data_IF_816755784662
#
_entry.id   IF_816755784662
#
_cell.length_a   1.000
_cell.length_b   1.000
_cell.length_c   1.000
_cell.angle_alpha   90.00
_cell.angle_beta   90.00
_cell.angle_gamma   90.00
#
_symmetry.space_group_name_H-M   'P 1'
#
loop_
_entity.id
_entity.type
_entity.pdbx_description
1 polymer ?
#
# COMPACT_ATOMS: atom_id res chain seq x y z
N UNK A 1 -4.76 13.30 30.59
CA UNK A 1 -5.02 12.11 30.69
C UNK A 1 -4.42 11.74 32.15
N UNK A 2 -5.06 11.57 33.36
CA UNK A 2 -4.44 11.39 34.48
C UNK A 2 -3.83 9.78 34.56
N UNK A 3 -2.50 9.80 35.42
CA UNK A 3 -1.98 8.81 35.31
C UNK A 3 -2.28 7.31 35.53
N UNK A 4 -2.49 6.41 34.18
CA UNK A 4 -2.54 4.83 33.92
C UNK A 4 -1.57 3.72 35.14
N UNK A 5 -2.08 3.76 36.50
CA UNK A 5 -1.20 2.74 36.99
C UNK A 5 -1.33 1.30 36.86
N UNK A 6 -0.81 1.22 36.15
CA UNK A 6 -0.60 -0.44 35.33
C UNK A 6 -0.83 -1.17 36.90
N UNK A 7 -2.02 -1.66 37.30
CA UNK A 7 -1.70 -2.83 39.02
C UNK A 7 -2.35 -4.29 37.90
N UNK A 8 -3.02 -3.70 36.52
CA UNK A 8 -3.75 -5.09 35.87
C UNK A 8 -2.85 -5.09 34.54
N UNK A 9 -2.26 -6.43 34.59
CA UNK A 9 -1.51 -6.85 33.32
C UNK A 9 -2.18 -7.49 32.61
N UNK A 10 -2.64 -6.79 30.80
CA UNK A 10 -3.60 -7.14 30.05
C UNK A 10 -2.76 -7.33 28.40
N UNK A 11 -1.52 -7.90 28.63
CA UNK A 11 -1.02 -7.92 27.33
C UNK A 11 -0.29 -9.13 27.47
N UNK A 12 0.10 -10.21 29.02
CA UNK A 12 0.48 -11.09 28.56
C UNK A 12 -0.65 -12.06 29.65
N UNK A 13 -1.42 -11.69 29.87
CA UNK A 13 -2.53 -12.31 30.45
C UNK A 13 -3.14 -14.03 29.06
N UNK A 14 -3.15 -13.20 28.39
CA UNK A 14 -4.12 -13.76 27.24
C UNK A 14 -3.69 -14.88 26.67
N UNK A 15 -2.20 -15.35 26.66
CA UNK A 15 -1.39 -16.41 26.52
C UNK A 15 -1.85 -17.70 27.86
N UNK A 16 -2.65 -17.69 28.85
CA UNK A 16 -2.44 -18.09 29.97
C UNK A 16 -4.09 -18.52 29.98
N UNK A 17 -4.91 -17.82 29.32
CA UNK A 17 -6.06 -17.96 29.06
C UNK A 17 -6.47 -18.70 27.58
N UNK A 18 -5.86 -18.73 27.26
CA UNK A 18 -5.71 -19.28 25.75
C UNK A 18 -6.61 -18.74 24.66
N UNK A 19 -6.59 -17.06 24.65
CA UNK A 19 -7.82 -16.66 23.66
C UNK A 19 -6.78 -15.43 23.16
N UNK A 20 -6.31 -15.46 21.63
CA UNK A 20 -6.09 -14.48 21.18
C UNK A 20 -6.46 -13.48 20.40
N UNK A 21 -6.31 -12.02 20.77
CA UNK A 21 -7.06 -11.29 20.03
C UNK A 21 -6.82 -10.73 18.80
N UNK A 22 -7.01 -10.43 17.81
CA UNK A 22 -6.93 -10.15 16.60
C UNK A 22 -6.89 -8.71 15.83
N UNK A 23 -7.77 -7.90 16.42
CA UNK A 23 -8.17 -6.74 16.36
C UNK A 23 -7.70 -5.87 17.29
N UNK A 24 -6.47 -5.52 17.72
CA UNK A 24 -5.87 -4.82 18.82
C UNK A 24 -5.73 -3.65 18.27
N UNK A 25 -6.86 -2.59 18.43
CA UNK A 25 -6.36 -0.99 17.96
C UNK A 25 -7.11 -0.20 18.70
N UNK A 26 -6.87 0.82 19.06
CA UNK A 26 -7.30 2.05 19.55
C UNK A 26 -8.89 1.91 19.48
N UNK A 27 -9.86 1.91 18.88
CA UNK A 27 -11.14 1.94 19.11
C UNK A 27 -11.69 0.53 19.84
N UNK A 28 -10.84 -0.35 20.15
CA UNK A 28 -11.14 -1.59 20.82
C UNK A 28 -11.09 -1.39 21.97
N UNK A 29 -10.43 -0.58 22.70
CA UNK A 29 -10.31 0.07 23.82
C UNK A 29 -10.84 0.76 24.86
N UNK A 30 -11.81 0.70 25.47
CA UNK A 30 -12.38 1.42 26.18
C UNK A 30 -11.91 1.79 27.49
N UNK A 31 -12.31 2.95 28.18
CA UNK A 31 -11.50 3.52 29.31
C UNK A 31 -13.46 3.25 30.00
N UNK A 32 -13.29 2.35 31.12
CA UNK A 32 -14.01 2.31 32.19
C UNK A 32 -13.79 2.62 34.05
N UNK A 33 -14.12 3.99 34.27
CA UNK A 33 -13.45 3.96 35.26
C UNK A 33 -12.07 3.91 35.58
N UNK A 34 -11.81 4.66 34.69
CA UNK A 34 -10.49 4.93 34.31
C UNK A 34 -9.19 3.62 34.35
N UNK A 35 -9.87 2.56 34.26
CA UNK A 35 -9.35 1.28 33.80
C UNK A 35 -9.62 0.44 32.11
N UNK A 36 -8.43 0.29 31.53
CA UNK A 36 -8.28 0.23 29.64
C UNK A 36 -9.07 -1.34 30.13
N UNK A 37 -9.89 -1.74 28.93
CA UNK A 37 -10.80 -2.62 29.01
C UNK A 37 -10.83 -2.62 27.10
N UNK A 38 -10.41 -4.22 27.18
CA UNK A 38 -10.53 -4.67 25.66
C UNK A 38 -11.85 -4.96 25.16
N UNK A 39 -12.60 -4.33 24.13
CA UNK A 39 -14.03 -4.47 23.44
C UNK A 39 -13.75 -5.09 22.10
N UNK A 40 -15.13 -5.70 21.64
CA UNK A 40 -15.35 -6.51 19.94
C UNK A 40 -14.02 -7.79 20.02
N UNK A 41 -14.44 -8.27 20.81
CA UNK A 41 -14.25 -9.96 20.39
C UNK A 41 -15.04 -10.89 19.07
N UNK A 42 -15.22 -10.01 18.04
CA UNK A 42 -15.37 -10.38 16.63
C UNK A 42 -14.08 -11.40 16.28
N UNK A 43 -13.32 -10.97 16.67
CA UNK A 43 -11.55 -11.62 16.00
C UNK A 43 -10.93 -12.27 16.84
N UNK A 44 -11.16 -13.00 17.30
CA UNK A 44 -10.79 -14.44 18.16
C UNK A 44 -10.31 -15.49 18.23
N UNK A 45 -8.90 -15.84 18.07
CA UNK A 45 -8.31 -17.31 18.06
C UNK A 45 -8.50 -17.67 19.31
N UNK A 46 -9.15 -19.01 19.69
CA UNK A 46 -9.16 -19.67 20.81
C UNK A 46 -8.90 -21.13 20.54
N UNK A 47 -7.58 -21.63 21.30
CA UNK A 47 -6.86 -22.46 21.80
C UNK A 47 -7.52 -23.69 22.47
N UNK A 48 -7.98 -23.17 23.63
CA UNK A 48 -8.24 -24.25 24.59
C UNK A 48 -9.65 -24.89 24.18
N UNK A 49 -10.41 -24.56 23.71
CA UNK A 49 -11.62 -25.86 23.41
C UNK A 49 -12.79 -25.58 24.17
N UNK A 50 -12.60 -24.49 25.72
CA UNK A 50 -13.64 -24.42 26.42
C UNK A 50 -15.10 -24.07 26.08
N UNK A 51 -15.92 -24.65 26.67
CA UNK A 51 -17.28 -24.31 26.12
C UNK A 51 -17.75 -22.87 26.69
N UNK A 52 -17.36 -22.74 28.01
CA UNK A 52 -17.71 -21.03 28.53
C UNK A 52 -17.45 -20.24 28.03
N UNK A 53 -16.21 -19.95 26.76
CA UNK A 53 -15.95 -18.94 26.53
C UNK A 53 -17.39 -18.60 24.96
N UNK A 54 -17.63 -19.43 25.00
CA UNK A 54 -18.19 -19.43 23.65
C UNK A 54 -20.35 -19.32 24.27
N UNK A 55 -20.24 -19.66 25.50
CA UNK A 55 -21.41 -19.20 26.12
C UNK A 55 -21.73 -17.64 26.42
N UNK A 56 -20.29 -17.84 27.16
CA UNK A 56 -20.13 -15.82 27.45
C UNK A 56 -19.84 -14.89 26.76
N UNK A 57 -19.58 -15.27 24.60
CA UNK A 57 -19.55 -14.88 23.93
C UNK A 57 -18.69 -14.34 23.52
N UNK A 58 -17.29 -14.69 23.86
CA UNK A 58 -15.88 -14.55 23.47
C UNK A 58 -15.25 -15.30 22.63
N UNK A 59 -16.15 -16.35 22.45
CA UNK A 59 -15.50 -17.25 21.44
C UNK A 59 -16.51 -17.42 20.20
N UNK A 60 -16.63 -17.31 18.93
CA UNK A 60 -17.37 -17.92 17.99
C UNK A 60 -17.37 -19.45 17.61
N UNK A 61 -18.50 -19.93 17.15
CA UNK A 61 -18.06 -21.60 16.84
C UNK A 61 -17.56 -21.57 15.70
N UNK A 62 -16.98 -22.16 15.33
CA UNK A 62 -16.10 -23.14 14.03
C UNK A 62 -14.69 -23.15 14.21
N UNK A 63 -14.04 -23.91 12.90
CA UNK A 63 -12.90 -24.50 13.04
C UNK A 63 -11.58 -23.15 12.51
N UNK A 64 -12.21 -22.21 12.08
CA UNK A 64 -11.76 -21.01 11.81
C UNK A 64 -11.38 -20.24 12.80
N UNK A 65 -11.90 -20.33 13.82
CA UNK A 65 -11.59 -19.15 15.32
C UNK A 65 -10.91 -20.04 15.70
N UNK A 66 -10.07 -21.10 15.71
CA UNK A 66 -9.06 -22.16 16.28
C UNK A 66 -7.63 -22.21 15.38
N UNK A 67 -7.68 -21.32 14.66
CA UNK A 67 -6.35 -21.10 13.78
C UNK A 67 -6.14 -19.62 13.20
N UNK A 68 -5.12 -18.98 13.62
CA UNK A 68 -5.07 -17.49 14.07
C UNK A 68 -4.70 -17.48 11.92
N UNK A 69 -4.09 -17.90 11.35
CA UNK A 69 -4.47 -17.75 10.34
C UNK A 69 -5.44 -18.08 9.51
N UNK A 70 -6.38 -19.03 9.58
CA UNK A 70 -7.26 -19.18 9.08
C UNK A 70 -8.65 -17.88 9.78
N UNK A 71 -8.39 -17.17 10.37
CA UNK A 71 -9.19 -15.92 10.91
C UNK A 71 -8.91 -14.85 9.37
N UNK A 72 -8.16 -14.81 8.83
CA UNK A 72 -8.01 -13.52 7.27
C UNK A 72 -8.35 -12.47 7.49
N UNK A 73 -8.02 -12.08 8.76
CA UNK A 73 -8.34 -10.22 9.06
C UNK A 73 -7.76 -9.89 9.66
N UNK A 74 -7.43 -8.15 9.29
CA UNK A 74 -6.83 -7.35 9.82
C UNK A 74 -7.03 -6.58 9.64
N UNK A 75 -6.45 -5.70 10.44
CA UNK A 75 -6.50 -3.30 10.87
C UNK A 75 -5.52 -3.19 9.75
N UNK A 76 -5.39 -2.03 9.28
CA UNK A 76 -4.13 -1.44 8.56
C UNK A 76 -3.54 -0.79 9.71
N UNK A 77 -2.04 -1.06 9.83
CA UNK A 77 -1.56 -0.56 10.68
C UNK A 77 -1.54 -1.12 12.21
N UNK A 78 -2.28 -2.02 12.72
CA UNK A 78 -2.40 -2.70 14.08
C UNK A 78 -2.35 -4.21 13.64
N UNK A 79 -2.09 -4.91 12.26
CA UNK A 79 -1.64 -6.07 11.99
C UNK A 79 -0.24 -6.83 12.48
N UNK A 80 -0.54 -7.78 12.83
CA UNK A 80 0.68 -8.44 12.72
C UNK A 80 0.78 -9.79 11.24
N UNK A 81 2.06 -9.37 10.95
CA UNK A 81 2.24 -10.35 9.79
C UNK A 81 1.35 -11.82 9.69
N UNK A 82 1.80 -12.49 10.89
CA UNK A 82 1.16 -13.48 11.14
C UNK A 82 -0.50 -13.64 11.02
N UNK A 83 -1.23 -12.50 11.01
CA UNK A 83 -2.68 -13.11 11.11
C UNK A 83 -3.18 -13.31 9.65
N UNK A 84 -2.17 -13.13 8.69
CA UNK A 84 -2.74 -13.05 7.07
C UNK A 84 -1.52 -13.57 6.20
N UNK A 85 -0.59 -13.91 6.55
CA UNK A 85 0.78 -14.67 5.88
C UNK A 85 0.96 -15.82 7.34
N UNK A 86 2.51 -16.48 6.87
CA UNK A 86 3.11 -17.40 7.54
C UNK A 86 4.67 -16.57 8.26
N UNK A 87 5.05 -15.55 7.85
CA UNK A 87 6.08 -14.59 7.84
C UNK A 87 6.17 -14.08 9.51
N UNK A 88 7.66 -14.05 9.68
CA UNK A 88 7.76 -13.43 11.12
C UNK A 88 8.53 -11.52 10.99
N UNK A 89 8.63 -11.20 9.62
CA UNK A 89 9.42 -10.11 9.37
C UNK A 89 8.85 -8.64 9.96
N UNK A 90 7.04 -9.04 10.45
CA UNK A 90 6.94 -7.82 11.42
C UNK A 90 5.70 -8.68 12.23
N UNK A 91 6.11 -8.41 13.76
CA UNK A 91 5.33 -8.93 14.89
C UNK A 91 4.98 -7.98 15.82
N UNK A 92 5.15 -6.87 15.66
CA UNK A 92 4.67 -5.28 16.49
C UNK A 92 3.80 -5.28 17.03
N UNK A 93 3.46 -5.04 17.83
CA UNK A 93 1.72 -4.73 18.51
C UNK A 93 1.98 -3.14 18.67
N UNK A 94 1.67 -2.41 17.57
CA UNK A 94 1.79 -0.70 17.17
C UNK A 94 0.82 -0.33 17.92
N UNK A 95 -0.11 -0.63 18.60
CA UNK A 95 -0.79 -0.41 19.85
C UNK A 95 -0.24 0.03 20.96
N UNK A 96 1.08 -0.21 21.11
CA UNK A 96 1.75 0.51 22.27
C UNK A 96 2.07 1.89 21.40
N UNK A 97 2.63 2.51 20.35
CA UNK A 97 3.75 4.09 19.82
C UNK A 97 2.19 4.25 19.90
N UNK A 98 0.75 4.08 19.61
CA UNK A 98 -0.40 4.82 19.68
C UNK A 98 -1.09 5.34 20.84
N UNK A 99 -0.09 4.46 22.04
CA UNK A 99 -0.28 4.95 23.39
C UNK A 99 0.24 6.01 24.13
N UNK A 100 1.56 6.32 23.82
CA UNK A 100 2.34 7.08 24.18
C UNK A 100 2.65 8.76 22.83
N UNK A 101 2.50 8.08 21.81
CA UNK A 101 2.72 9.33 21.20
C UNK A 101 1.41 9.76 20.43
N UNK A 102 1.21 10.71 20.14
CA UNK A 102 -0.07 11.51 19.55
C UNK A 102 0.03 10.37 18.16
N UNK A 103 -1.65 10.71 17.55
CA UNK A 103 -2.32 9.92 16.47
C UNK A 103 -1.04 10.25 15.48
N UNK A 104 -1.32 11.89 14.85
CA UNK A 104 0.00 12.01 13.52
C UNK A 104 1.42 11.60 13.90
N UNK A 105 1.95 11.77 15.26
CA UNK A 105 3.30 11.36 15.47
C UNK A 105 3.44 9.70 15.24
N UNK A 106 2.28 9.12 15.96
CA UNK A 106 2.59 7.46 15.78
C UNK A 106 2.42 7.24 14.45
N UNK A 107 1.81 7.88 13.34
CA UNK A 107 1.91 7.68 11.31
C UNK A 107 3.08 7.71 10.97
N UNK A 108 3.31 9.07 11.50
CA UNK A 108 5.24 9.42 11.34
C UNK A 108 5.75 9.05 11.18
N UNK A 109 5.68 8.68 13.07
CA UNK A 109 7.43 7.61 13.61
C UNK A 109 7.32 6.37 12.95
N UNK A 110 5.98 5.07 12.66
CA UNK A 110 5.97 3.93 12.01
C UNK A 110 6.15 4.35 10.57
N UNK A 111 5.32 5.21 9.55
CA UNK A 111 5.49 4.94 8.16
C UNK A 111 6.15 6.53 7.45
N UNK A 112 6.41 7.37 7.75
CA UNK A 112 6.89 8.73 7.48
C UNK A 112 9.31 8.24 7.23
N UNK A 113 9.06 7.83 6.05
CA UNK A 113 10.63 8.30 5.60
C UNK A 113 11.02 9.41 6.23
N UNK A 114 12.46 9.59 6.88
CA UNK A 114 12.83 10.20 7.87
C UNK A 114 14.60 10.51 7.26
N UNK A 115 14.57 11.82 6.80
CA UNK A 115 16.38 11.72 6.44
C UNK A 115 17.28 11.61 8.16
N UNK A 116 18.38 12.18 7.88
CA UNK A 116 19.13 12.31 9.03
C UNK A 116 18.73 13.41 9.42
N UNK A 117 18.68 14.72 8.90
CA UNK A 117 18.06 16.14 10.12
C UNK A 117 17.01 15.41 10.57
N UNK A 118 15.90 15.11 10.07
CA UNK A 118 14.59 14.84 10.84
C UNK A 118 14.70 13.67 12.03
N UNK A 119 15.30 12.62 11.72
CA UNK A 119 16.23 11.66 12.67
C UNK A 119 16.83 12.83 14.26
N UNK A 120 17.60 13.48 13.65
CA UNK A 120 18.47 14.41 14.89
C UNK A 120 17.26 14.98 15.74
N UNK A 121 16.81 15.65 14.89
CA UNK A 121 15.60 16.47 15.97
C UNK A 121 14.53 15.73 16.48
N UNK A 122 13.68 14.54 15.92
CA UNK A 122 12.88 13.65 16.51
C UNK A 122 13.85 12.96 17.77
N UNK A 123 14.88 12.39 17.86
CA UNK A 123 15.62 12.54 18.70
C UNK A 123 15.62 12.94 20.22
N UNK A 124 16.06 14.55 19.85
CA UNK A 124 15.95 15.13 20.62
C UNK A 124 14.43 15.62 21.38
N UNK A 125 13.36 15.32 20.90
CA UNK A 125 12.01 15.42 21.00
C UNK A 125 11.80 13.84 22.27
N UNK A 126 12.50 12.84 21.50
CA UNK A 126 12.15 11.57 22.05
C UNK A 126 12.96 11.48 23.30
N UNK A 127 14.48 12.04 23.69
CA UNK A 127 14.82 12.31 24.96
C UNK A 127 14.33 13.00 25.65
N UNK A 128 13.94 14.50 25.46
CA UNK A 128 12.78 15.04 26.21
C UNK A 128 11.81 14.50 27.20
N UNK A 129 11.32 13.58 26.23
CA UNK A 129 10.22 12.91 26.95
C UNK A 129 10.56 11.64 27.78
N UNK A 130 11.86 11.52 27.38
CA UNK A 130 12.30 10.09 28.54
C UNK A 130 11.79 8.59 27.97
N UNK A 131 12.04 8.93 26.36
CA UNK A 131 11.13 7.38 25.94
C UNK A 131 12.70 7.03 24.54
N UNK A 132 14.06 7.34 25.74
CA UNK A 132 15.16 6.72 24.45
C UNK A 132 15.10 5.25 23.93
N UNK A 133 14.37 4.65 24.78
CA UNK A 133 14.10 3.28 24.68
C UNK A 133 13.09 2.76 23.50
N UNK A 134 12.14 3.36 23.53
CA UNK A 134 11.31 3.29 22.58
C UNK A 134 10.98 2.41 21.07
N UNK A 135 12.20 2.49 20.33
CA UNK A 135 12.65 1.38 19.27
C UNK A 135 12.75 -0.31 20.03
N UNK A 136 12.89 -0.58 20.91
CA UNK A 136 13.02 -1.57 21.85
C UNK A 136 11.49 -2.28 22.18
N UNK A 137 10.33 -1.68 21.77
CA UNK A 137 9.10 -1.55 22.07
C UNK A 137 8.67 -3.31 21.46
N UNK A 138 9.25 -2.90 19.73
CA UNK A 138 8.81 -3.88 19.06
C UNK A 138 9.64 -5.45 19.70
N UNK A 139 10.60 -5.39 20.39
CA UNK A 139 11.55 -6.86 21.14
C UNK A 139 10.41 -7.21 22.23
N UNK A 140 9.47 -6.76 22.17
CA UNK A 140 8.28 -7.39 23.19
C UNK A 140 8.81 -7.00 24.94
N UNK A 141 9.45 -5.80 24.66
CA UNK A 141 9.76 -5.47 26.63
C UNK A 141 8.97 -4.20 26.54
N UNK A 142 7.74 -4.76 27.00
CA UNK A 142 6.85 -3.66 27.58
C UNK A 142 6.88 -3.00 29.03
N UNK A 143 8.59 -3.30 29.93
CA UNK A 143 8.61 -2.64 30.85
C UNK A 143 8.71 -1.40 30.65
N UNK A 144 9.60 -1.23 29.51
CA UNK A 144 10.25 -0.41 28.57
C UNK A 144 9.01 1.37 28.58
N UNK A 145 7.54 0.67 28.91
CA UNK A 145 6.58 1.94 28.63
C UNK A 145 6.97 2.54 29.97
N UNK A 146 7.07 1.83 31.45
CA UNK A 146 7.18 2.96 31.89
C UNK A 146 7.85 3.91 32.36
N UNK A 147 9.11 3.77 31.03
CA UNK A 147 9.96 5.02 31.77
C UNK A 147 9.48 6.28 30.73
N UNK A 148 8.25 5.85 29.56
CA UNK A 148 7.47 7.28 29.37
C UNK A 148 7.00 7.51 29.88
N UNK A 149 7.23 8.86 30.29
CA UNK A 149 6.31 10.00 31.19
C UNK A 149 5.61 10.86 30.77
N UNK A 150 5.45 11.13 29.49
CA UNK A 150 5.06 12.38 28.24
C UNK A 150 4.62 11.83 27.08
N UNK A 151 3.76 12.26 26.77
CA UNK A 151 3.37 12.18 25.01
C UNK A 151 4.12 12.62 24.13
N UNK A 152 5.28 11.99 23.52
CA UNK A 152 5.16 11.93 22.56
C UNK A 152 4.58 13.01 21.05
N UNK A 153 5.07 14.10 21.27
CA UNK A 153 4.45 15.02 19.67
C UNK A 153 5.78 15.48 19.26
N UNK A 154 5.48 14.93 17.66
CA UNK A 154 6.05 15.35 16.74
C UNK A 154 6.07 16.61 16.06
N UNK A 155 6.12 17.52 15.91
CA UNK A 155 6.40 19.19 15.04
C UNK A 155 5.84 18.58 13.30
N UNK A 156 4.78 17.99 13.45
CA UNK A 156 4.48 17.23 11.82
C UNK A 156 4.06 18.92 10.94
N UNK A 157 4.41 18.68 9.89
CA UNK A 157 4.08 20.16 8.94
C UNK A 157 3.26 18.82 7.61
N UNK A 158 3.46 17.95 7.74
CA UNK A 158 3.60 16.68 6.62
C UNK A 158 1.64 16.37 6.45
N UNK A 159 1.40 16.46 5.51
CA UNK A 159 -0.60 16.10 4.93
C UNK A 159 -0.16 14.30 4.06
N UNK A 160 0.96 13.96 4.40
CA UNK A 160 1.38 12.78 3.58
C UNK A 160 0.42 11.28 3.89
N UNK A 161 -0.53 11.64 4.98
CA UNK A 161 -1.88 10.58 5.37
C UNK A 161 -2.49 11.33 5.58
N UNK A 162 -4.10 10.90 4.87
CA UNK A 162 -5.29 11.08 5.29
C UNK A 162 -5.56 10.37 6.55
N UNK A 163 -5.22 11.08 7.95
CA UNK A 163 -5.49 10.46 8.91
C UNK A 163 -6.59 10.63 9.66
N UNK A 164 -7.37 11.11 8.94
CA UNK A 164 -9.06 12.10 9.19
C UNK A 164 -9.91 11.01 8.37
N UNK A 165 -9.90 9.95 7.54
CA UNK A 165 -10.15 9.55 7.17
C UNK A 165 -11.12 7.96 8.23
N UNK A 166 -12.32 7.91 8.61
CA UNK A 166 -12.87 6.99 9.22
C UNK A 166 -12.98 5.85 8.77
N UNK A 167 -12.32 5.56 7.88
CA UNK A 167 -11.98 4.24 7.64
C UNK A 167 -10.80 3.67 7.70
N UNK A 168 -9.69 4.13 8.23
CA UNK A 168 -8.11 3.98 8.23
C UNK A 168 -7.90 2.77 8.81
N UNK A 169 -8.82 2.33 10.00
CA UNK A 169 -8.71 1.44 10.93
C UNK A 169 -9.44 0.45 11.20
N UNK A 170 -10.25 0.49 10.07
CA UNK A 170 -11.54 -0.60 9.10
C UNK A 170 -11.12 -1.85 9.48
N UNK A 171 -10.79 -3.13 10.36
CA UNK A 171 -11.03 -4.26 9.93
C UNK A 171 -10.64 -4.86 8.32
N UNK A 172 -10.17 -5.78 7.96
CA UNK A 172 -10.50 -6.24 6.63
C UNK A 172 -10.75 -7.80 6.47
N UNK A 173 -11.56 -8.51 5.67
CA UNK A 173 -10.85 -9.53 5.66
C UNK A 173 -10.36 -9.86 4.48
N UNK A 174 -8.85 -10.29 4.67
CA UNK A 174 -7.58 -10.52 3.59
C UNK A 174 -8.21 -11.34 2.88
N UNK A 175 -8.89 -12.39 2.90
CA UNK A 175 -9.61 -13.59 1.91
C UNK A 175 -10.77 -13.22 0.60
N UNK A 176 -10.85 -11.44 0.89
CA UNK A 176 -11.26 -10.93 -0.18
C UNK A 176 -10.54 -9.79 -0.87
N UNK A 177 -9.30 -10.20 -0.76
CA UNK A 177 -8.06 -9.03 -1.32
C UNK A 177 -8.30 -9.59 -2.85
N UNK A 178 -7.97 -11.24 -2.69
CA UNK A 178 -8.12 -11.74 -4.18
C UNK A 178 -8.92 -11.40 -4.79
N UNK A 179 -9.77 -11.55 -4.57
CA UNK A 179 -11.67 -11.26 -5.27
C UNK A 179 -11.69 -9.65 -5.82
N UNK A 180 -11.58 -9.02 -4.37
CA UNK A 180 -11.54 -7.89 -5.18
C UNK A 180 -10.58 -7.23 -6.09
N UNK A 181 -9.18 -7.51 -5.91
CA UNK A 181 -8.71 -6.89 -7.16
C UNK A 181 -8.92 -7.82 -8.39
N UNK A 182 -8.63 -9.02 -8.23
CA UNK A 182 -9.40 -9.79 -9.46
C UNK A 182 -10.74 -8.55 -10.28
N UNK A 183 -11.96 -8.13 -9.67
CA UNK A 183 -12.54 -7.46 -9.70
C UNK A 183 -12.67 -6.04 -10.64
N UNK A 184 -11.42 -5.42 -9.75
CA UNK A 184 -11.29 -3.75 -10.12
C UNK A 184 -10.36 -4.24 -11.95
N UNK A 185 -9.97 -5.39 -12.14
CA UNK A 185 -9.11 -5.95 -12.81
C UNK A 185 -10.01 -6.18 -14.09
N UNK A 186 -11.10 -6.48 -14.32
CA UNK A 186 -12.08 -7.74 -14.94
C UNK A 186 -14.04 -6.61 -15.90
N UNK A 187 -13.52 -5.13 -14.76
CA UNK A 187 -14.76 -4.02 -14.90
C UNK A 187 -14.05 -3.59 -16.47
N UNK A 188 -14.98 -4.10 -17.82
CA UNK A 188 -14.73 -3.22 -18.81
C UNK A 188 -15.46 -1.84 -18.67
N UNK A 189 -13.90 -0.93 -19.10
CA UNK A 189 -13.76 0.36 -18.57
C UNK A 189 -15.24 1.05 -18.81
N UNK A 190 -15.73 0.92 -19.93
CA UNK A 190 -16.90 1.56 -21.04
C UNK A 190 -18.13 1.31 -19.55
N UNK A 191 -17.93 0.88 -18.22
CA UNK A 191 -19.09 0.47 -17.65
C UNK A 191 -18.90 1.27 -16.16
N UNK A 192 -17.63 1.63 -15.69
CA UNK A 192 -16.92 1.48 -14.10
C UNK A 192 -17.52 3.03 -14.22
N UNK A 193 -18.22 2.96 -12.68
CA UNK A 193 -18.29 4.39 -11.77
C UNK A 193 -16.99 5.33 -11.84
N UNK A 194 -17.76 7.01 -11.72
CA UNK A 194 -16.40 7.76 -11.43
C UNK A 194 -15.50 7.04 -10.66
N UNK A 195 -15.88 6.77 -9.74
CA UNK A 195 -14.80 5.89 -8.23
C UNK A 195 -13.70 5.41 -9.24
N UNK A 196 -13.63 4.24 -9.61
CA UNK A 196 -13.10 3.38 -10.54
C UNK A 196 -12.37 3.99 -11.57
N UNK A 197 -12.21 5.03 -12.43
CA UNK A 197 -11.56 5.49 -13.39
C UNK A 197 -11.01 6.34 -12.88
N UNK A 198 -11.06 7.65 -11.80
CA UNK A 198 -10.46 8.24 -11.22
C UNK A 198 -9.19 7.86 -10.20
N UNK A 199 -8.69 6.60 -10.83
CA UNK A 199 -7.34 5.93 -9.86
C UNK A 199 -6.35 5.99 -9.82
N UNK A 200 -5.55 7.78 -10.33
CA UNK A 200 -4.59 7.79 -10.37
C UNK A 200 -3.27 7.78 -9.02
N UNK A 201 -3.94 7.91 -7.89
CA UNK A 201 -3.53 7.24 -6.66
C UNK A 201 -4.70 6.63 -5.86
N UNK A 202 -5.20 5.90 -6.83
CA UNK A 202 -6.48 5.02 -5.69
C UNK A 202 -5.17 3.78 -4.94
N UNK A 203 -5.98 3.91 -3.97
CA UNK A 203 -5.81 2.71 -2.31
C UNK A 203 -4.56 1.78 -2.91
N UNK A 204 -5.51 0.91 -4.27
CA UNK A 204 -4.87 -0.15 -4.99
C UNK A 204 -4.61 -0.40 -6.16
N UNK A 205 -4.48 0.29 -7.01
CA UNK A 205 -3.88 0.34 -8.31
C UNK A 205 -2.22 0.39 -8.22
N UNK A 206 -1.78 1.58 -7.15
CA UNK A 206 -0.49 2.26 -6.57
C UNK A 206 0.28 -0.01 -6.12
N UNK A 207 -0.24 -0.16 -4.85
CA UNK A 207 0.19 -0.95 -4.18
C UNK A 207 0.25 -2.20 -5.06
N UNK A 208 -0.66 -2.94 -6.41
CA UNK A 208 -0.78 -3.79 -6.95
C UNK A 208 0.31 -3.31 -7.82
N UNK A 209 0.07 -2.30 -8.58
CA UNK A 209 1.35 -2.31 -9.70
C UNK A 209 2.73 -2.63 -8.47
N UNK A 210 3.27 -2.17 -7.53
CA UNK A 210 3.89 -2.46 -7.23
C UNK A 210 4.52 -3.75 -6.69
N UNK A 211 3.23 -4.82 -5.85
CA UNK A 211 3.51 -6.05 -6.06
C UNK A 211 3.95 -6.55 -7.04
N UNK A 212 3.27 -6.50 -8.51
CA UNK A 212 4.02 -6.74 -9.40
C UNK A 212 5.31 -6.37 -9.64
N UNK A 213 5.74 -5.68 -9.79
CA UNK A 213 7.01 -5.13 -9.68
C UNK A 213 8.28 -5.78 -8.80
N UNK A 214 7.64 -6.15 -7.84
CA UNK A 214 8.54 -6.51 -6.26
C UNK A 214 8.16 -8.01 -6.94
N UNK A 215 7.25 -8.80 -7.66
CA UNK A 215 7.11 -10.24 -7.87
C UNK A 215 8.13 -10.32 -8.51
N UNK A 216 8.17 -9.39 -9.90
CA UNK A 216 9.48 -9.66 -10.93
C UNK A 216 10.86 -9.66 -10.27
N UNK A 217 11.16 -8.61 -9.59
CA UNK A 217 12.33 -8.39 -8.92
C UNK A 217 12.87 -9.60 -8.09
N UNK A 218 12.09 -10.05 -7.07
CA UNK A 218 12.23 -11.02 -6.38
C UNK A 218 12.68 -12.59 -7.22
N UNK A 219 11.87 -12.83 -8.64
CA UNK A 219 12.28 -13.47 -9.28
C UNK A 219 13.50 -13.52 -10.31
N UNK A 220 13.86 -12.25 -10.94
CA UNK A 220 14.81 -12.15 -12.11
C UNK A 220 15.74 -11.26 -11.20
N UNK A 221 15.96 -10.48 -10.28
CA UNK A 221 17.23 -9.77 -9.64
C UNK A 221 17.85 -10.50 -8.68
N UNK A 222 17.07 -11.82 -7.79
CA UNK A 222 17.68 -12.44 -6.83
C UNK A 222 17.26 -13.92 -7.15
N UNK A 223 17.33 -14.52 -8.01
CA UNK A 223 16.93 -15.54 -9.21
C UNK A 223 16.03 -16.87 -7.96
N UNK A 224 15.05 -16.08 -6.97
CA UNK A 224 14.53 -16.45 -5.91
C UNK A 224 13.08 -17.39 -6.23
N UNK A 225 13.08 -18.74 -6.18
CA UNK A 225 12.21 -19.70 -6.72
C UNK A 225 11.08 -19.98 -5.17
N UNK A 226 9.93 -19.46 -5.11
CA UNK A 226 9.20 -19.28 -4.00
C UNK A 226 7.81 -20.97 -4.43
N UNK A 227 9.02 -21.99 -3.74
CA UNK A 227 8.39 -23.10 -3.36
C UNK A 227 7.01 -23.46 -2.54
N UNK A 228 7.03 -22.70 -1.89
CA UNK A 228 5.94 -22.61 -0.30
C UNK A 228 5.08 -21.52 -0.98
N UNK A 229 5.23 -20.56 -1.74
CA UNK A 229 4.09 -19.49 -2.46
C UNK A 229 4.07 -18.62 -0.73
N UNK A 230 5.57 -18.39 0.02
CA UNK A 230 5.63 -17.16 0.38
C UNK A 230 5.51 -16.10 0.46
N UNK A 231 5.67 -15.55 -0.92
CA UNK A 231 5.65 -14.46 -1.75
C UNK A 231 4.76 -14.46 -2.90
N UNK A 232 3.53 -15.25 -2.59
CA UNK A 232 2.95 -15.18 -3.53
C UNK A 232 2.29 -13.34 -3.66
N UNK A 233 1.30 -12.76 -5.06
CA UNK A 233 0.87 -11.98 -5.12
C UNK A 233 -0.11 -10.81 -3.92
N UNK A 234 -0.81 -11.79 -3.46
CA UNK A 234 -2.05 -11.47 -2.10
C UNK A 234 -1.30 -11.67 -1.05
N UNK A 235 -0.02 -12.20 -0.71
CA UNK A 235 0.85 -11.75 0.66
C UNK A 235 2.02 -10.87 0.24
N UNK A 236 2.30 -10.76 -0.42
CA UNK A 236 3.07 -9.03 -0.94
C UNK A 236 2.16 -7.51 -0.40
N UNK A 237 0.93 -7.80 -1.53
CA UNK A 237 0.26 -6.91 -1.62
C UNK A 237 -0.67 -6.59 -0.18
N UNK A 238 -1.12 -7.67 0.58
CA UNK A 238 -1.16 -7.40 1.69
C UNK A 238 -0.38 -7.23 3.25
N UNK A 239 1.01 -7.39 2.45
CA UNK A 239 1.75 -6.93 3.62
C UNK A 239 2.21 -5.10 3.40
N UNK A 240 1.91 -4.78 1.62
CA UNK A 240 2.24 -3.36 1.83
C UNK A 240 0.95 -2.80 2.34
N UNK A 241 -0.18 -2.94 2.27
CA UNK A 241 -1.30 -2.24 2.77
C UNK A 241 -1.82 -2.55 3.75
N UNK A 242 -1.12 -3.80 4.70
CA UNK A 242 -1.57 -3.83 6.10
C UNK A 242 -0.51 -3.23 6.82
N UNK A 243 0.72 -3.44 6.55
CA UNK A 243 1.71 -3.08 7.58
C UNK A 243 3.01 -2.21 6.69
N UNK A 244 3.47 -2.33 5.62
CA UNK A 244 4.23 -1.43 5.47
C UNK A 244 4.03 0.38 5.05
N UNK A 245 2.62 0.27 4.40
CA UNK A 245 2.16 1.64 4.48
C UNK A 245 0.79 1.32 4.39
N UNK A 246 0.51 1.48 5.51
CA UNK A 246 -1.33 0.88 5.46
C UNK A 246 -2.05 2.09 5.56
N UNK A 247 -3.29 1.53 4.60
CA UNK A 247 -4.32 2.43 3.94
C UNK A 247 -5.87 1.61 4.42
N UNK A 248 -6.37 2.39 4.40
CA UNK A 248 -7.99 2.47 4.76
C UNK A 248 -8.53 1.32 3.17
N UNK A 249 -9.22 0.39 3.59
CA UNK A 249 -9.72 -0.46 2.42
C UNK A 249 -11.48 -0.50 2.39
N UNK A 250 -12.01 0.95 2.78
CA UNK A 250 -13.28 1.18 2.53
C UNK A 250 -13.12 1.55 0.98
N UNK A 251 -14.31 1.61 0.19
CA UNK A 251 -14.67 1.49 -1.36
C UNK A 251 -14.41 0.12 -2.21
N UNK A 252 -13.54 -0.97 -1.48
CA UNK A 252 -12.91 -2.18 -1.76
C UNK A 252 -13.79 -3.14 -1.86
N UNK A 253 -15.15 -2.86 -1.45
CA UNK A 253 -16.91 -3.43 -0.77
C UNK A 253 -16.89 -3.48 -2.31
N UNK A 254 -17.76 -4.78 -2.78
CA UNK A 254 -18.42 -4.76 -3.90
C UNK A 254 -19.87 -4.04 -4.29
N UNK A 255 -20.00 -3.86 -3.35
CA UNK A 255 -21.07 -2.91 -2.62
C UNK A 255 -20.66 -1.81 -1.68
N UNK A 256 -19.84 -0.46 -2.00
CA UNK A 256 -19.76 0.55 -0.84
C UNK A 256 -20.76 0.92 -0.08
N UNK A 257 -20.77 0.69 0.97
CA UNK A 257 -22.06 0.53 2.01
C UNK A 257 -22.15 2.57 1.60
N UNK A 258 -23.64 2.78 1.30
CA UNK A 258 -23.73 4.32 0.90
C UNK A 258 -23.02 5.64 1.74
N UNK A 259 -22.30 5.11 2.63
CA UNK A 259 -21.25 6.00 3.44
C UNK A 259 -19.83 5.67 3.57
N UNK A 260 -19.64 4.75 2.69
CA UNK A 260 -17.80 4.60 2.22
C UNK A 260 -17.71 5.51 0.95
N UNK A 261 -17.71 6.65 0.70
CA UNK A 261 -17.78 7.61 -0.21
C UNK A 261 -15.99 8.14 -0.38
N UNK A 262 -15.47 7.88 0.72
CA UNK A 262 -13.94 8.72 0.45
C UNK A 262 -12.76 7.55 0.33
N UNK A 263 -11.94 8.03 -0.57
CA UNK A 263 -11.02 6.80 -1.26
C UNK A 263 -9.80 7.37 -0.63
N UNK A 264 -8.90 7.16 0.38
CA UNK A 264 -7.09 7.50 0.59
C UNK A 264 -6.57 7.92 -0.86
N UNK A 265 -5.63 8.25 -1.01
CA UNK A 265 -4.92 8.65 -2.55
C UNK A 265 -3.60 7.96 -2.05
N UNK A 266 -2.86 7.34 -2.57
CA UNK A 266 -1.75 7.06 -2.50
C UNK A 266 -0.48 7.40 -4.06
N UNK A 267 -0.01 8.25 -3.55
CA UNK A 267 1.74 8.75 -4.23
C UNK A 267 2.34 7.74 -4.01
N UNK A 268 2.48 7.09 -5.39
CA UNK A 268 3.37 6.16 -6.15
C UNK A 268 4.94 6.51 -5.54
N UNK A 269 5.45 7.08 -5.02
CA UNK A 269 6.80 8.03 -4.79
C UNK A 269 6.53 7.76 -3.39
N UNK A 270 5.46 7.50 -2.48
CA UNK A 270 5.42 7.59 -0.96
C UNK A 270 5.68 6.66 -0.58
N UNK A 271 5.19 5.23 -1.40
CA UNK A 271 4.72 3.80 -1.14
C UNK A 271 6.27 3.09 -1.69
N UNK A 272 6.80 3.90 -2.75
CA UNK A 272 8.89 3.49 -3.17
C UNK A 272 9.06 3.79 -1.94
N UNK A 273 9.44 4.91 -1.72
CA UNK A 273 9.87 5.54 -0.50
C UNK A 273 10.06 4.63 0.80
N UNK A 274 8.87 4.81 1.18
CA UNK A 274 8.52 3.56 2.53
C UNK A 274 8.85 1.81 2.22
N UNK A 275 8.46 1.67 1.12
CA UNK A 275 9.53 0.60 0.14
C UNK A 275 10.91 0.17 0.54
N UNK A 276 11.59 1.19 0.14
CA UNK A 276 12.91 1.06 -0.28
C UNK A 276 13.92 1.84 1.41
N UNK A 277 13.31 2.67 2.24
CA UNK A 277 13.67 3.64 2.99
C UNK A 277 13.15 3.20 4.57
N UNK A 278 14.12 3.15 5.35
CA UNK A 278 13.88 3.08 7.05
C UNK A 278 12.80 4.12 7.31
N UNK A 279 12.18 3.75 8.18
CA UNK A 279 11.12 5.13 9.60
C UNK A 279 11.97 5.06 10.23
N UNK A 280 11.41 6.15 11.30
CA UNK A 280 11.91 6.16 12.65
C UNK A 280 11.53 4.88 13.66
N UNK A 281 10.78 3.98 13.58
CA UNK A 281 10.47 2.87 14.33
C UNK A 281 10.37 1.70 13.87
N UNK A 282 10.70 1.74 12.38
CA UNK A 282 10.39 0.34 11.25
C UNK A 282 11.48 0.45 10.27
N UNK A 283 11.65 -0.57 10.01
CA UNK A 283 13.07 -1.14 9.12
C UNK A 283 12.23 -0.99 7.34
N UNK A 284 12.83 -1.23 6.54
CA UNK A 284 11.88 -0.56 5.01
C UNK A 284 11.22 -2.41 4.82
N UNK A 285 10.00 -1.60 4.18
CA UNK A 285 9.41 -1.92 3.71
C UNK A 285 9.63 -3.43 2.73
N UNK A 286 10.92 -3.77 2.19
CA UNK A 286 11.21 -4.52 1.36
C UNK A 286 11.79 -5.45 2.57
N UNK A 287 12.60 -5.17 3.76
CA UNK A 287 13.33 -6.14 4.87
C UNK A 287 11.85 -7.00 5.64
N UNK A 288 10.77 -6.22 5.47
CA UNK A 288 9.52 -6.91 5.96
C UNK A 288 8.97 -7.88 5.17
N UNK A 289 8.74 -7.97 4.12
CA UNK A 289 8.58 -8.49 3.12
C UNK A 289 9.62 -9.94 2.71
N UNK A 290 11.05 -9.69 2.68
CA UNK A 290 12.02 -10.59 2.81
C UNK A 290 11.92 -11.45 3.65
N UNK A 291 11.17 -10.88 4.83
CA UNK A 291 10.66 -12.35 6.21
C UNK A 291 9.62 -12.93 6.11
N UNK A 292 8.90 -12.62 5.11
CA UNK A 292 7.45 -13.46 4.86
C UNK A 292 7.59 -15.02 4.83
N UNK A 293 9.16 -15.37 4.49
CA UNK A 293 9.15 -16.73 4.93
C UNK A 293 10.09 -17.27 6.35
N UNK A 294 9.26 -18.27 6.79
CA UNK A 294 9.36 -18.66 8.49
C UNK A 294 10.73 -18.41 8.62
N UNK A 295 11.72 -19.31 7.72
CA UNK A 295 13.10 -19.96 8.06
C UNK A 295 14.17 -19.32 6.68
N UNK A 296 15.03 -18.79 7.40
CA UNK A 296 15.91 -18.65 6.27
C UNK A 296 16.16 -19.18 5.21
N UNK A 297 16.16 -20.06 4.95
CA UNK A 297 16.44 -20.87 3.71
C UNK A 297 14.86 -20.67 2.61
N UNK A 298 14.05 -20.65 3.76
CA UNK A 298 12.58 -20.42 2.67
C UNK A 298 12.59 -18.33 2.20
N UNK A 299 13.36 -17.69 2.66
CA UNK A 299 13.75 -16.21 2.30
C UNK A 299 14.29 -15.68 1.07
N UNK A 300 14.11 -14.86 0.03
CA UNK A 300 15.19 -14.57 -1.00
C UNK A 300 16.48 -13.39 0.29
N UNK A 301 17.34 -14.12 -0.44
CA UNK A 301 19.15 -13.33 -0.35
C UNK A 301 18.58 -12.14 0.38
N UNK A 302 19.55 -11.87 1.71
CA UNK A 302 19.93 -10.26 1.59
C UNK A 302 20.20 -9.14 0.80
N UNK A 303 19.49 -8.46 1.12
CA UNK A 303 19.41 -7.56 -0.56
C UNK A 303 18.29 -5.92 0.15
N UNK A 304 19.16 -4.95 -0.75
CA UNK A 304 18.61 -3.32 -0.73
C UNK A 304 17.72 -3.16 -2.23
N UNK A 305 16.72 -2.47 -1.39
CA UNK A 305 15.59 -1.74 -2.25
C UNK A 305 16.11 -0.55 -3.27
N UNK A 306 15.87 -0.49 -4.55
CA UNK A 306 16.46 0.48 -4.99
C UNK A 306 14.68 0.92 -5.78
N UNK A 307 14.33 2.24 -6.06
CA UNK A 307 13.31 2.40 -7.12
C UNK A 307 14.12 3.33 -8.28
N UNK A 308 13.97 3.64 -9.52
CA UNK A 308 14.29 4.22 -10.09
C UNK A 308 12.96 5.12 -11.01
N UNK A 309 12.91 6.35 -11.28
CA UNK A 309 12.19 6.70 -12.01
C UNK A 309 12.80 7.31 -13.32
N UNK A 310 11.68 6.19 -14.52
CA UNK A 310 12.18 6.37 -15.59
C UNK A 310 11.29 7.16 -16.78
N UNK A 311 11.73 7.78 -17.80
CA UNK A 311 11.02 8.75 -18.73
C UNK A 311 10.88 7.69 -20.12
N UNK A 312 9.47 7.60 -20.07
CA UNK A 312 9.21 7.04 -21.88
C UNK A 312 8.61 8.06 -22.59
N UNK A 313 9.34 7.29 -23.84
CA UNK A 313 9.70 8.27 -24.93
C UNK A 313 9.52 7.78 -25.96
N UNK A 314 9.19 7.81 -27.26
CA UNK A 314 9.80 7.28 -28.58
C UNK A 314 10.54 6.44 -28.73
N UNK A 315 11.94 6.91 -27.99
CA UNK A 315 12.99 5.70 -28.59
C UNK A 315 13.50 4.91 -27.38
N UNK A 316 12.20 5.18 -26.64
CA UNK A 316 12.13 4.26 -24.78
C UNK A 316 12.41 2.46 -25.28
N UNK A 317 13.49 2.21 -24.67
CA UNK A 317 13.81 0.80 -24.77
C UNK A 317 13.45 0.03 -23.68
N UNK A 318 12.74 -0.74 -23.21
CA UNK A 318 12.34 -1.48 -22.32
C UNK A 318 12.95 -3.01 -21.92
N UNK A 319 13.10 -2.60 -20.55
CA UNK A 319 14.21 -3.51 -19.87
C UNK A 319 13.50 -4.54 -18.71
N UNK A 320 12.37 -3.66 -18.36
CA UNK A 320 12.18 -4.44 -17.22
C UNK A 320 10.83 -3.84 -16.93
N UNK A 321 9.80 -4.77 -16.32
CA UNK A 321 8.25 -4.23 -15.61
C UNK A 321 8.64 -2.51 -15.05
N UNK A 322 7.49 -1.73 -15.48
CA UNK A 322 7.26 -0.62 -14.75
C UNK A 322 5.88 -0.19 -14.69
N UNK A 323 5.73 0.35 -13.32
CA UNK A 323 4.67 1.10 -12.79
C UNK A 323 4.72 2.45 -13.64
N UNK A 324 3.60 2.63 -14.00
CA UNK A 324 3.41 3.34 -15.28
C UNK A 324 2.05 4.62 -14.81
N UNK A 325 1.17 5.14 -15.18
CA UNK A 325 -0.21 6.04 -15.36
C UNK A 325 -0.35 6.36 -16.59
N UNK A 326 -1.50 5.62 -16.33
CA UNK A 326 -2.34 6.23 -17.69
C UNK A 326 -3.23 7.41 -17.82
N UNK A 327 -3.69 7.71 -18.77
CA UNK A 327 -4.44 8.69 -19.47
C UNK A 327 -5.47 8.60 -20.29
N UNK A 328 -7.01 8.55 -19.53
CA UNK A 328 -8.10 8.19 -20.74
C UNK A 328 -8.76 9.39 -20.77
N UNK A 329 -9.69 9.64 -22.02
CA UNK A 329 -10.62 10.68 -22.13
C UNK A 329 -11.47 10.22 -22.41
N UNK A 330 -12.50 10.50 -20.96
CA UNK A 330 -14.27 9.81 -21.28
C UNK A 330 -15.28 11.22 -22.14
N UNK A 331 -15.62 10.67 -23.39
CA UNK A 331 -16.45 12.03 -23.64
C UNK A 331 -18.02 12.02 -23.16
N UNK A 332 -17.94 13.18 -22.54
CA UNK A 332 -19.91 13.65 -22.05
C UNK A 332 -20.71 13.60 -22.86
N UNK A 333 -20.71 13.88 -23.83
CA UNK A 333 -21.65 13.94 -25.10
C UNK A 333 -21.03 13.50 -26.54
N UNK A 334 -21.93 13.40 -27.40
CA UNK A 334 -21.84 13.18 -28.92
C UNK A 334 -22.86 14.22 -29.66
N UNK A 335 -22.39 15.11 -30.12
CA UNK A 335 -23.36 16.29 -30.72
C UNK A 335 -23.22 16.26 -32.33
N UNK A 336 -23.27 15.82 -33.03
CA UNK A 336 -23.67 15.78 -34.25
C UNK A 336 -22.15 15.06 -34.75
N UNK A 337 -22.13 14.22 -34.24
CA UNK A 337 -20.70 13.01 -34.40
C UNK A 337 -19.45 13.30 -33.82
N UNK A 338 -19.25 14.50 -32.98
CA UNK A 338 -18.40 14.95 -32.65
C UNK A 338 -18.63 14.97 -31.05
N UNK A 339 -17.65 14.29 -30.43
CA UNK A 339 -17.55 14.21 -29.10
C UNK A 339 -16.62 15.38 -28.27
N UNK A 340 -17.21 15.61 -27.47
CA UNK A 340 -17.37 16.92 -26.18
C UNK A 340 -16.39 16.40 -24.64
N UNK A 341 -15.51 16.45 -24.63
CA UNK A 341 -14.72 15.71 -23.65
C UNK A 341 -15.14 16.33 -22.32
N UNK A 342 -15.72 15.72 -21.06
CA UNK A 342 -15.29 16.51 -19.80
C UNK A 342 -14.08 16.40 -18.95
N UNK A 343 -13.59 15.44 -18.73
CA UNK A 343 -12.56 15.16 -17.80
C UNK A 343 -11.62 13.69 -17.90
N UNK A 344 -10.74 14.11 -18.44
CA UNK A 344 -8.98 12.97 -18.49
C UNK A 344 -9.06 12.57 -17.03
N UNK A 345 -9.12 11.37 -17.31
CA UNK A 345 -9.03 10.40 -15.83
C UNK A 345 -7.75 9.72 -16.12
N UNK A 346 -7.05 9.03 -15.01
CA UNK A 346 -6.18 8.62 -14.54
C UNK A 346 -5.93 7.04 -14.24
N UNK A 347 -5.04 6.31 -14.55
CA UNK A 347 -5.25 5.30 -13.97
C UNK A 347 -3.56 4.47 -13.60
N UNK A 348 -3.16 3.86 -12.56
CA UNK A 348 -2.31 3.19 -12.19
C UNK A 348 -1.56 1.89 -12.74
N UNK A 349 -1.24 1.59 -13.72
CA UNK A 349 -1.02 0.41 -14.33
C UNK A 349 0.54 -0.37 -14.31
N UNK A 350 0.48 -1.70 -14.90
CA UNK A 350 1.87 -2.43 -15.34
C UNK A 350 2.11 -2.20 -16.77
N UNK A 351 3.52 -1.28 -17.00
CA UNK A 351 4.08 -2.01 -18.12
C UNK A 351 4.41 -3.15 -18.00
N UNK A 352 4.33 -3.98 -18.78
CA UNK A 352 5.03 -5.46 -18.84
C UNK A 352 5.97 -5.72 -19.81
N UNK A 353 5.95 -5.26 -20.88
CA UNK A 353 6.61 -5.35 -22.52
C UNK A 353 6.28 -4.41 -23.52
N UNK A 354 7.07 -4.60 -24.04
CA UNK A 354 6.96 -3.69 -25.54
C UNK A 354 6.97 -4.78 -26.70
N UNK A 355 5.77 -5.14 -27.21
CA UNK A 355 6.00 -5.83 -28.67
C UNK A 355 6.55 -5.07 -29.93
N UNK A 356 7.85 -5.50 -30.15
CA UNK A 356 8.15 -5.46 -31.00
C UNK A 356 8.06 -5.21 -32.62
N UNK A 357 7.19 -6.25 -32.50
CA UNK A 357 6.03 -6.88 -33.73
C UNK A 357 5.59 -5.95 -34.69
N UNK A 358 4.40 -5.35 -33.16
CA UNK A 358 3.39 -4.44 -33.73
C UNK A 358 3.69 -2.44 -33.01
N UNK A 359 5.21 -2.73 -32.70
CA UNK A 359 5.03 -1.50 -31.88
C UNK A 359 4.42 -0.78 -31.16
N UNK A 360 4.43 -2.01 -29.94
CA UNK A 360 2.94 -1.21 -28.69
C UNK A 360 3.36 -1.70 -27.36
N UNK A 361 3.49 -0.67 -26.47
CA UNK A 361 3.02 -1.10 -24.78
C UNK A 361 2.32 -2.39 -24.74
N UNK A 362 2.26 -2.65 -24.17
CA UNK A 362 1.64 -3.99 -23.76
C UNK A 362 1.50 -3.88 -22.00
N UNK A 363 0.04 -3.59 -21.83
CA UNK A 363 -0.19 -3.11 -19.88
C UNK A 363 -1.18 -4.05 -19.72
N UNK A 364 -0.88 -4.43 -18.53
CA UNK A 364 -1.81 -4.96 -17.44
C UNK A 364 -2.66 -4.26 -17.03
N UNK A 365 -3.86 -3.60 -16.76
CA UNK A 365 -4.87 -3.27 -16.33
C UNK A 365 -5.29 -3.82 -14.48
N UNK A 366 -3.96 -4.42 -14.41
CA UNK A 366 -3.60 -4.81 -12.66
C UNK A 366 -3.99 -6.29 -12.61
N UNK A 367 -3.85 -7.41 -13.30
CA UNK A 367 -3.77 -8.90 -12.90
C UNK A 367 -3.04 -9.58 -12.29
N UNK A 368 -3.14 -10.06 -10.76
CA UNK A 368 -1.98 -10.74 -10.53
C UNK A 368 -1.38 -12.29 -11.02
N UNK A 369 -2.64 -12.56 -12.16
CA UNK A 369 -2.18 -13.75 -12.70
C UNK A 369 -1.39 -13.62 -14.59
N UNK A 370 -0.79 -14.54 -14.74
CA UNK A 370 -0.61 -14.14 -16.06
C UNK A 370 -1.32 -14.37 -16.83
N UNK A 371 -1.88 -13.30 -17.63
CA UNK A 371 -2.91 -13.68 -18.50
C UNK A 371 -4.27 -12.44 -18.16
N UNK A 372 -3.67 -11.84 -17.65
CA UNK A 372 -5.13 -10.52 -17.10
C UNK A 372 -5.11 -9.85 -18.18
N UNK A 373 -6.53 -8.84 -18.09
CA UNK A 373 -6.91 -7.72 -19.56
C UNK A 373 -5.57 -7.35 -19.86
N UNK A 374 -5.08 -7.26 -21.06
CA UNK A 374 -4.09 -6.73 -21.94
C UNK A 374 -4.64 -5.32 -22.50
N UNK A 375 -4.32 -4.40 -22.26
CA UNK A 375 -3.94 -2.80 -23.00
C UNK A 375 -3.23 -2.91 -23.74
N UNK A 376 -3.24 -2.45 -25.13
CA UNK A 376 -2.16 -2.30 -25.77
C UNK A 376 -2.45 -0.76 -26.53
N UNK A 377 -1.46 0.11 -26.05
CA UNK A 377 -1.18 1.31 -26.41
C UNK A 377 -0.22 1.48 -27.62
N UNK A 378 -0.16 2.29 -28.64
CA UNK A 378 0.89 2.41 -29.70
C UNK A 378 1.86 2.84 -29.41
N UNK A 379 3.12 2.36 -29.52
CA UNK A 379 4.26 4.10 -29.08
C UNK A 379 4.09 5.21 -29.79
N UNK A 380 4.01 4.88 -31.05
CA UNK A 380 3.82 6.23 -31.95
C UNK A 380 2.54 7.35 -31.20
N UNK A 381 2.34 8.51 -30.91
CA UNK A 381 1.40 8.95 -29.65
C UNK A 381 1.19 8.44 -28.81
N UNK A 382 1.53 7.80 -27.83
CA UNK A 382 1.47 7.22 -26.36
C UNK A 382 1.29 8.35 -25.42
N UNK A 383 1.97 9.38 -25.89
CA UNK A 383 2.10 10.49 -24.46
C UNK A 383 1.28 11.56 -23.93
N UNK A 384 0.69 11.57 -22.68
CA UNK A 384 -0.40 11.95 -22.69
C UNK A 384 0.39 13.78 -21.90
N UNK A 385 -0.01 14.93 -22.04
CA UNK A 385 0.85 15.97 -21.14
C UNK A 385 -0.64 17.16 -20.90
N UNK A 386 -0.22 17.40 -19.30
CA UNK A 386 -1.42 18.66 -18.71
C UNK A 386 0.09 19.85 -18.86
N UNK A 387 0.90 19.83 -18.89
CA UNK A 387 2.56 21.14 -18.75
C UNK A 387 2.00 21.78 -20.01
N UNK A 388 1.23 23.11 -19.50
CA UNK A 388 1.37 23.99 -20.71
C UNK A 388 2.47 24.60 -21.60
N UNK A 389 3.61 24.63 -20.79
CA UNK A 389 4.95 24.83 -21.26
C UNK A 389 5.05 23.57 -21.99
N UNK A 390 5.07 22.11 -22.33
CA UNK A 390 5.41 21.32 -23.35
C UNK A 390 4.15 21.64 -24.30
N UNK A 391 3.58 22.58 -24.63
CA UNK A 391 2.28 22.26 -25.56
C UNK A 391 2.76 23.47 -26.86
N UNK A 392 3.75 22.92 -27.32
CA UNK A 392 4.34 24.15 -28.57
C UNK A 392 3.68 23.16 -29.53
N UNK A 393 2.51 23.76 -30.20
CA UNK A 393 2.50 23.10 -32.00
C UNK A 393 3.24 23.13 -32.75
N UNK A 394 4.12 22.33 -33.49
CA UNK A 394 5.07 22.18 -34.37
C UNK A 394 4.22 23.15 -35.92
N UNK A 395 4.96 23.32 -36.97
CA UNK A 395 3.92 23.90 -37.90
C UNK A 395 3.32 22.85 -38.73
N UNK A 396 3.46 21.24 -38.28
CA UNK A 396 2.02 20.59 -38.54
C UNK A 396 1.44 20.18 -37.59
N UNK A 397 1.36 20.82 -36.90
CA UNK A 397 -0.11 21.02 -35.83
C UNK A 397 0.04 19.82 -35.04
N UNK A 398 1.49 18.91 -34.71
CA UNK A 398 2.01 18.47 -33.60
C UNK A 398 2.31 18.63 -32.50
N UNK A 399 1.80 18.28 -31.14
CA UNK A 399 2.91 18.37 -29.86
C UNK A 399 4.19 17.87 -29.83
N UNK A 400 5.17 17.57 -30.64
CA UNK A 400 6.27 17.33 -30.49
C UNK A 400 7.17 17.80 -29.38
N UNK A 401 7.81 17.09 -28.66
CA UNK A 401 8.68 17.29 -27.48
C UNK A 401 9.85 16.80 -27.76
N UNK A 402 11.44 17.22 -28.10
CA UNK A 402 12.51 17.11 -27.66
C UNK A 402 13.47 17.11 -26.90
N UNK A 403 13.98 16.21 -26.01
CA UNK A 403 14.93 16.11 -25.15
C UNK A 403 16.56 16.55 -25.31
N UNK A 404 16.83 17.10 -23.89
CA UNK A 404 17.82 17.27 -24.10
C UNK A 404 19.57 16.26 -24.45
N UNK A 405 18.58 15.03 -24.37
CA UNK A 405 19.89 13.83 -24.78
C UNK A 405 18.97 12.79 -26.23
N UNK A 406 18.08 13.72 -26.60
CA UNK A 406 17.50 12.68 -27.92
C UNK A 406 16.03 12.06 -27.22
N UNK A 407 15.49 12.43 -26.30
CA UNK A 407 14.15 11.95 -25.99
C UNK A 407 13.50 12.65 -27.31
N UNK A 408 12.53 11.98 -27.58
CA UNK A 408 11.31 12.37 -28.10
C UNK A 408 9.89 11.99 -27.96
N UNK A 409 9.15 12.80 -27.60
CA UNK A 409 7.58 12.37 -27.57
C UNK A 409 6.51 13.14 -28.48
N UNK A 410 5.77 12.12 -28.69
CA UNK A 410 4.78 12.52 -29.46
C UNK A 410 3.66 12.76 -28.65
N UNK A 411 2.92 13.69 -28.46
CA UNK A 411 2.24 14.57 -27.04
C UNK A 411 0.60 14.73 -27.36
N UNK A 412 -0.53 14.09 -26.30
CA UNK A 412 -1.58 14.62 -26.79
C UNK A 412 -2.24 15.36 -25.49
N UNK A 413 -3.39 15.79 -25.87
CA UNK A 413 -3.87 16.80 -24.52
C UNK A 413 -5.83 17.00 -24.89
N UNK A 414 -6.29 16.78 -23.76
CA UNK A 414 -8.10 17.18 -24.03
C UNK A 414 -8.09 18.57 -24.45
N UNK A 415 -7.59 19.54 -24.51
CA UNK A 415 -8.05 21.10 -24.67
C UNK A 415 -7.57 21.17 -26.21
N UNK A 416 -6.66 20.67 -27.05
CA UNK A 416 -6.30 21.10 -28.68
C UNK A 416 -7.28 19.48 -29.00
N UNK A 417 -7.97 20.55 -30.37
CA UNK A 417 -9.05 19.72 -31.46
C UNK A 417 -7.66 18.54 -31.70
N UNK A 418 -8.61 17.04 -31.94
CA UNK A 418 -7.76 15.97 -32.77
C UNK A 418 -7.24 15.48 -32.00
N UNK A 419 -6.01 15.82 -31.09
CA UNK A 419 -4.86 15.21 -30.73
C UNK A 419 -4.93 14.15 -29.37
N UNK A 420 -5.89 13.99 -28.57
CA UNK A 420 -6.61 12.99 -27.83
C UNK A 420 -7.73 12.45 -27.96
N UNK A 421 -7.82 10.82 -28.91
CA UNK A 421 -8.95 10.85 -29.05
C UNK A 421 -9.70 10.53 -28.10
N UNK A 422 -10.87 10.02 -27.96
CA UNK A 422 -11.62 9.69 -27.09
C UNK A 422 -11.87 8.51 -26.88
N UNK A 423 -12.27 7.65 -25.67
CA UNK A 423 -12.13 6.33 -25.49
C UNK A 423 -10.77 5.75 -25.72
N UNK A 424 -9.78 6.54 -25.68
CA UNK A 424 -8.29 6.09 -26.08
C UNK A 424 -7.73 6.33 -24.91
N UNK A 425 -6.41 5.07 -24.45
CA UNK A 425 -5.52 5.06 -23.22
C UNK A 425 -4.51 5.79 -24.03
N UNK A 426 -3.57 6.67 -23.34
CA UNK A 426 -2.39 7.50 -23.19
C UNK A 426 -1.60 7.42 -22.20
N UNK A 427 -0.60 7.43 -21.87
CA UNK A 427 0.56 7.14 -20.75
C UNK A 427 0.87 8.60 -20.36
N UNK A 428 1.57 8.77 -19.08
CA UNK A 428 2.04 9.91 -18.96
C UNK A 428 3.44 9.51 -19.08
N UNK A 429 4.62 10.08 -19.47
CA UNK A 429 5.90 10.53 -19.78
C UNK A 429 6.84 9.56 -18.18
N UNK A 430 6.55 9.70 -17.41
CA UNK A 430 6.72 9.47 -15.93
C UNK A 430 6.43 7.82 -15.38
N UNK A 431 7.48 7.12 -15.29
CA UNK A 431 6.95 5.81 -14.67
C UNK A 431 7.72 5.66 -13.73
N UNK A 432 7.85 4.38 -13.49
CA UNK A 432 9.18 3.99 -11.86
C UNK A 432 9.45 2.46 -11.73
N UNK A 433 10.24 2.06 -11.78
CA UNK A 433 11.11 0.10 -11.60
C UNK A 433 11.51 0.57 -10.48
N UNK A 434 11.36 -0.90 -9.92
CA UNK A 434 12.26 -1.59 -8.44
C UNK A 434 12.87 -2.33 -8.87
N UNK A 435 13.91 -2.45 -8.49
CA UNK A 435 15.12 -3.10 -8.55
C UNK A 435 15.87 -3.95 -7.18
N UNK A 436 16.35 -4.99 -7.02
CA UNK A 436 16.81 -5.44 -5.63
C UNK A 436 18.10 -6.36 -5.90
N UNK A 437 18.93 -5.00 -4.97
CA UNK A 437 20.08 -5.86 -5.15
C UNK A 437 21.02 -6.20 -3.78
N UNK A 438 21.36 -7.77 -4.44
CA UNK A 438 22.05 -8.94 -3.21
C UNK A 438 23.28 -7.91 -2.89
N UNK A 439 23.12 -8.38 -1.17
CA UNK A 439 24.27 -7.98 -0.54
C UNK A 439 25.40 -8.56 -0.33
N UNK A 440 26.89 -8.43 -0.90
CA UNK A 440 27.44 -8.84 -1.33
C UNK A 440 27.79 -9.62 0.00
N UNK A 441 28.12 -11.00 -0.26
CA UNK A 441 28.30 -11.90 0.98
C UNK A 441 29.60 -11.85 1.68
#
# INVERSE_FOLDING_TARGET
>A
MKKISQKNRPANSKKKIGIGHYDRKLENILLVDGIPKIIDFGLIYEQTGRSGYREMGYARKGSKFRSHSALSAATPGFAAQAQFTFGAGYQVQNLFYFLFCDWKSSWNLLYKQINEKEKKEIDKIVQNCHATSIHKIKEGNISLIREITSIISIPSSSSHFCLDDANLTKSVQVSSLKQNATKCVNQDLKNVTKNVLDQKSSNLCVPISVTTLLHFAIKNDLGFKDKYDYYSAEKILSTLILIIYPRSMAGLNLNPNKKETEFQLNEIELLLERLCKKTYLMETGWQIIRKLGRDEKDRPKKSTCKFGKVLLNNNFTFTRPLTVTGAYLLPDRVIDGNFFPEEVFFHQMVLDRVDDSTNEYVIHNTSFAEGGAVLRIAKNNAYYTCDQRMMILNAAGEFKLNGQNGEEWSLVNEFFQNTMKPKTWYLLPSAYSIILVPEKD
#
